data_IF_667430535897
#
_entry.id   IF_667430535897
#
_cell.length_a   1.000
_cell.length_b   1.000
_cell.length_c   1.000
_cell.angle_alpha   90.00
_cell.angle_beta   90.00
_cell.angle_gamma   90.00
#
_symmetry.space_group_name_H-M   'P 1'
#
loop_
_entity.id
_entity.type
_entity.pdbx_description
1 polymer ?
#
# COMPACT_ATOMS: atom_id res chain seq x y z
N UNK A 1 -16.01 15.83 -7.42
CA UNK A 1 -16.07 14.47 -6.64
C UNK A 1 -14.77 14.21 -6.87
N UNK A 2 -14.04 14.19 -5.65
CA UNK A 2 -13.16 13.74 -5.79
C UNK A 2 -12.17 12.08 -6.15
N UNK A 3 -11.47 12.19 -7.24
CA UNK A 3 -11.11 10.99 -7.84
C UNK A 3 -9.71 10.26 -6.52
N UNK A 4 -10.35 9.57 -5.65
CA UNK A 4 -9.87 9.15 -4.28
C UNK A 4 -8.47 8.46 -4.95
N UNK A 5 -7.21 8.86 -5.27
CA UNK A 5 -5.62 8.90 -5.47
C UNK A 5 -5.57 7.98 -4.16
N UNK A 6 -6.38 6.94 -4.02
CA UNK A 6 -5.75 6.24 -2.51
C UNK A 6 -4.28 5.25 -2.72
N UNK A 7 -4.00 5.02 -4.18
CA UNK A 7 -2.63 5.02 -4.55
C UNK A 7 -1.84 5.48 -3.65
N UNK A 8 -1.58 6.55 -3.71
CA UNK A 8 -0.66 7.56 -2.86
C UNK A 8 -1.08 7.82 -1.29
N UNK A 9 -1.86 6.94 -0.85
CA UNK A 9 -1.95 7.10 1.01
C UNK A 9 -0.94 5.94 1.23
N UNK A 10 -0.56 6.62 2.60
CA UNK A 10 0.61 5.95 3.60
C UNK A 10 0.13 4.29 3.75
N UNK A 11 -1.12 5.13 4.28
CA UNK A 11 -2.05 3.54 4.70
C UNK A 11 -2.31 2.14 4.26
N UNK A 12 -2.19 2.60 2.99
CA UNK A 12 -2.22 1.67 2.00
C UNK A 12 -0.39 0.69 1.94
N UNK A 13 0.10 1.34 1.88
CA UNK A 13 1.38 0.92 1.54
C UNK A 13 1.88 -0.04 3.07
N UNK A 14 1.27 0.24 4.09
CA UNK A 14 1.23 -0.12 5.87
C UNK A 14 0.03 -1.45 6.06
N UNK A 15 -0.94 -1.09 5.14
CA UNK A 15 -1.43 -2.31 5.43
C UNK A 15 -1.13 -3.66 4.11
N UNK A 16 -0.21 -3.27 2.98
CA UNK A 16 0.37 -4.06 2.26
C UNK A 16 1.48 -4.76 2.59
N UNK A 17 2.28 -3.77 3.68
CA UNK A 17 3.19 -4.75 4.40
C UNK A 17 2.81 -5.63 5.46
N UNK A 18 1.62 -5.50 6.05
CA UNK A 18 1.00 -5.89 7.59
C UNK A 18 0.49 -7.29 6.31
N UNK A 19 -0.38 -7.38 5.61
CA UNK A 19 -0.63 -8.71 4.78
C UNK A 19 0.59 -9.31 4.52
N UNK A 20 1.23 -9.16 3.83
CA UNK A 20 2.82 -9.76 3.62
C UNK A 20 3.26 -10.41 4.86
N UNK A 21 3.84 -9.78 5.70
CA UNK A 21 4.84 -10.20 6.54
C UNK A 21 4.46 -10.86 7.89
N UNK A 22 2.51 -10.33 8.35
CA UNK A 22 2.02 -10.72 9.24
C UNK A 22 1.14 -11.80 9.14
N UNK A 23 0.18 -11.73 7.47
CA UNK A 23 -1.19 -11.98 7.54
C UNK A 23 -0.73 -13.07 6.60
N UNK A 24 0.07 -13.54 5.81
CA UNK A 24 0.71 -14.25 4.88
C UNK A 24 2.17 -15.52 5.62
N UNK A 25 1.69 -16.65 5.38
CA UNK A 25 0.35 -17.51 5.45
C UNK A 25 -0.48 -17.01 6.75
N UNK A 26 -2.01 -17.08 6.46
CA UNK A 26 -2.95 -16.91 7.20
C UNK A 26 -3.40 -17.83 7.96
N UNK A 27 -2.29 -18.73 8.70
CA UNK A 27 -2.38 -19.70 9.95
C UNK A 27 -2.27 -19.33 11.24
N UNK A 28 -3.22 -19.18 12.05
CA UNK A 28 -3.36 -18.67 13.55
C UNK A 28 -4.43 -19.65 14.38
N UNK A 29 -3.60 -20.52 15.23
CA UNK A 29 -4.88 -21.13 16.05
C UNK A 29 -5.70 -20.89 16.82
N UNK A 30 -5.74 -19.10 17.56
CA UNK A 30 -6.60 -18.48 17.71
C UNK A 30 -6.38 -16.92 17.38
N UNK A 31 -7.98 -15.95 18.01
CA UNK A 31 -7.80 -14.89 17.44
C UNK A 31 -6.95 -14.27 18.38
N UNK A 32 -6.63 -14.80 19.85
CA UNK A 32 -5.53 -13.67 20.71
C UNK A 32 -3.95 -13.56 19.86
N UNK A 33 -3.70 -15.01 19.49
CA UNK A 33 -2.32 -15.08 18.86
C UNK A 33 -2.08 -13.90 17.53
N UNK A 34 -3.44 -13.94 16.87
CA UNK A 34 -3.51 -12.78 15.24
C UNK A 34 -3.35 -11.72 16.06
N UNK A 35 -4.11 -10.75 17.32
CA UNK A 35 -3.90 -9.77 17.82
C UNK A 35 -2.65 -9.53 18.31
N UNK A 36 -1.77 -10.42 19.02
CA UNK A 36 -0.51 -9.94 19.83
C UNK A 36 0.24 -10.01 18.28
N UNK A 37 0.27 -10.75 17.16
CA UNK A 37 0.97 -10.50 16.19
C UNK A 37 0.94 -9.07 15.05
N UNK A 38 -0.30 -8.61 15.47
CA UNK A 38 -0.45 -7.56 14.47
C UNK A 38 -0.16 -6.27 15.64
N UNK A 39 -0.21 -6.19 17.19
CA UNK A 39 0.15 -5.05 17.65
C UNK A 39 1.80 -5.35 17.59
N UNK A 40 2.64 -6.79 17.57
CA UNK A 40 3.71 -6.90 17.61
C UNK A 40 4.36 -6.14 16.74
N UNK A 41 4.04 -6.34 15.77
CA UNK A 41 4.21 -6.18 14.06
C UNK A 41 4.15 -4.49 14.30
N UNK A 42 2.76 -3.94 14.69
CA UNK A 42 3.26 -2.33 14.73
C UNK A 42 3.95 -1.78 15.10
N UNK A 43 4.72 -2.42 16.55
CA UNK A 43 5.32 -1.56 17.37
C UNK A 43 6.64 -2.04 16.77
N UNK A 44 7.25 -2.99 16.40
CA UNK A 44 8.21 -2.93 15.16
C UNK A 44 8.35 -2.17 14.27
N UNK A 45 7.22 -2.44 13.06
CA UNK A 45 7.02 -1.07 12.50
C UNK A 45 7.38 0.16 12.78
N UNK A 46 7.22 0.67 14.01
CA UNK A 46 7.06 1.86 13.90
C UNK A 46 8.55 1.83 14.61
N UNK A 47 9.49 0.99 14.74
CA UNK A 47 10.78 1.47 15.32
C UNK A 47 11.65 1.67 13.84
N UNK A 48 10.91 0.88 12.79
CA UNK A 48 11.88 0.42 11.50
C UNK A 48 11.35 1.57 10.59
N UNK A 49 9.99 2.12 10.97
CA UNK A 49 9.56 3.08 9.35
C UNK A 49 10.72 4.26 9.82
N UNK A 50 11.39 4.01 8.58
CA UNK A 50 11.71 5.69 8.16
C UNK A 50 10.87 6.75 6.96
N UNK A 51 10.68 7.56 7.05
CA UNK A 51 9.95 8.63 6.17
C UNK A 51 9.72 7.83 5.43
N UNK A 52 8.51 7.97 4.46
CA UNK A 52 8.39 7.61 3.59
C UNK A 52 9.21 8.83 2.23
N UNK A 53 9.69 8.64 1.28
CA UNK A 53 10.39 9.20 0.05
C UNK A 53 9.53 9.39 -0.72
N UNK A 54 9.14 10.46 -1.25
CA UNK A 54 8.46 10.51 -1.91
C UNK A 54 8.60 10.69 -3.46
N UNK A 55 8.60 9.49 -3.85
CA UNK A 55 9.10 9.42 -5.78
C UNK A 55 8.14 9.27 -6.53
N UNK A 56 6.77 9.63 -6.39
CA UNK A 56 6.29 9.62 -7.39
C UNK A 56 5.96 11.44 -7.42
N UNK A 57 6.28 11.75 -8.63
CA UNK A 57 6.60 13.13 -9.28
C UNK A 57 5.12 13.81 -9.90
N UNK A 58 4.92 14.71 -9.97
CA UNK A 58 4.09 15.13 -11.24
C UNK A 58 4.23 14.86 -12.69
N UNK A 59 5.26 14.47 -12.66
CA UNK A 59 5.75 14.04 -14.30
C UNK A 59 5.33 12.16 -14.30
N UNK A 60 5.59 11.59 -13.25
CA UNK A 60 5.15 10.02 -13.19
C UNK A 60 3.52 10.07 -13.57
N UNK A 61 2.83 10.91 -12.97
CA UNK A 61 1.57 11.20 -13.03
C UNK A 61 0.73 11.96 -14.38
N UNK A 62 1.87 12.43 -15.08
CA UNK A 62 1.68 13.04 -16.82
C UNK A 62 1.87 11.53 -17.59
N UNK A 63 2.74 11.16 -17.24
CA UNK A 63 3.04 9.82 -17.95
C UNK A 63 1.77 8.34 -17.76
N UNK A 64 0.94 8.47 -16.58
CA UNK A 64 0.30 7.01 -16.62
C UNK A 64 -1.23 7.84 -17.49
N UNK A 65 -1.01 9.39 -17.14
CA UNK A 65 -2.27 9.40 -17.83
C UNK A 65 -2.28 9.55 -18.94
N UNK A 66 -1.15 9.47 -19.77
CA UNK A 66 -0.87 9.48 -21.57
C UNK A 66 -0.66 8.28 -21.72
N UNK A 67 -0.20 7.09 -21.00
CA UNK A 67 -0.35 5.70 -21.34
C UNK A 67 -1.74 5.61 -21.27
N UNK A 68 -2.93 5.71 -20.46
CA UNK A 68 -4.36 5.42 -20.27
C UNK A 68 -4.67 6.05 -21.37
N UNK A 69 -4.02 7.22 -21.62
CA UNK A 69 -4.93 7.93 -23.62
C UNK A 69 -4.92 7.27 -24.09
N UNK A 70 -3.36 6.77 -24.89
CA UNK A 70 -2.69 6.07 -25.52
C UNK A 70 -3.89 4.43 -25.50
N UNK A 71 -3.79 3.86 -24.97
CA UNK A 71 -4.68 2.45 -24.64
C UNK A 71 -6.05 2.61 -24.70
N UNK A 72 -6.74 3.95 -24.36
CA UNK A 72 -8.14 4.21 -24.86
C UNK A 72 -7.89 4.18 -26.60
N UNK A 73 -7.04 5.12 -27.10
CA UNK A 73 -7.37 5.34 -28.39
C UNK A 73 -6.76 3.93 -29.41
N UNK A 74 -5.97 2.98 -28.82
CA UNK A 74 -5.69 1.91 -29.33
C UNK A 74 -7.01 0.69 -29.64
N UNK A 75 -8.05 1.01 -28.33
CA UNK A 75 -9.04 0.38 -28.18
C UNK A 75 -10.49 1.12 -29.10
N UNK A 76 -10.60 1.51 -29.47
CA UNK A 76 -11.25 2.72 -30.19
C UNK A 76 -10.44 2.11 -32.01
#
# INVERSE_FOLDING_TARGET
MTIHASWLNQVEIYFSALQRRVLSPNDFENLSDLENRITDFQQLYETIAKPFEWKFTRKDMKNVLDKFNNKQKMAA
#
